data_IF_587007720378
#
_entry.id   IF_587007720378
#
_cell.length_a   1.000
_cell.length_b   1.000
_cell.length_c   1.000
_cell.angle_alpha   90.00
_cell.angle_beta   90.00
_cell.angle_gamma   90.00
#
_symmetry.space_group_name_H-M   'P 1'
#
loop_
_entity.id
_entity.type
_entity.pdbx_description
1 polymer ?
#
# COMPACT_ATOMS: atom_id res chain seq x y z
N UNK A 1 65.42 -4.83 7.34
CA UNK A 1 66.55 -3.10 8.03
C UNK A 1 65.37 -2.69 8.41
N UNK A 2 64.66 -1.99 9.50
CA UNK A 2 64.90 -0.81 10.15
C UNK A 2 64.10 -0.35 9.29
N UNK A 3 62.96 0.78 9.95
CA UNK A 3 63.41 1.39 11.62
C UNK A 3 61.38 1.41 12.11
N UNK A 4 61.18 1.24 13.27
CA UNK A 4 60.37 1.59 13.87
C UNK A 4 60.33 3.59 14.46
N UNK A 5 59.24 3.97 14.49
CA UNK A 5 59.06 4.69 15.70
C UNK A 5 57.96 5.17 16.04
N UNK A 6 57.37 4.63 17.61
CA UNK A 6 56.23 5.02 18.05
C UNK A 6 56.27 6.67 18.66
N UNK A 7 55.53 7.61 18.84
CA UNK A 7 55.95 8.20 20.05
C UNK A 7 54.19 8.76 20.65
N UNK A 8 54.59 8.44 22.33
CA UNK A 8 53.95 8.62 23.43
C UNK A 8 53.26 9.51 24.19
N UNK A 9 52.18 9.65 24.09
CA UNK A 9 51.30 10.31 25.43
C UNK A 9 51.66 11.61 25.86
N UNK A 10 50.69 12.38 26.03
CA UNK A 10 50.88 13.32 27.27
C UNK A 10 49.24 13.77 27.66
N UNK A 11 48.95 13.34 28.58
CA UNK A 11 47.64 13.73 29.89
C UNK A 11 47.73 15.21 30.01
N UNK A 12 47.16 15.88 30.16
CA UNK A 12 46.27 17.24 31.33
C UNK A 12 45.24 17.47 31.19
N UNK A 13 44.97 16.84 32.44
CA UNK A 13 43.91 17.44 33.78
C UNK A 13 43.57 19.04 34.10
N UNK A 14 42.67 19.79 33.57
CA UNK A 14 43.00 21.39 34.33
C UNK A 14 41.12 21.10 35.03
N UNK A 15 40.68 21.21 36.70
CA UNK A 15 39.80 21.43 37.17
C UNK A 15 40.03 22.71 37.62
N UNK A 16 38.84 23.22 38.00
CA UNK A 16 38.73 24.96 37.74
C UNK A 16 37.71 24.68 38.62
N UNK A 17 36.77 24.88 40.12
CA UNK A 17 36.28 25.36 40.12
C UNK A 17 35.97 26.62 41.19
N UNK A 18 35.15 28.12 40.29
CA UNK A 18 34.88 28.96 41.08
C UNK A 18 33.53 29.27 41.41
N UNK A 19 33.15 29.35 43.11
CA UNK A 19 31.81 29.92 43.26
C UNK A 19 32.40 30.98 43.86
N UNK A 20 31.46 32.47 43.35
CA UNK A 20 31.00 33.72 43.78
C UNK A 20 29.82 33.46 43.84
N UNK A 21 28.97 33.76 45.26
CA UNK A 21 27.61 35.12 45.52
C UNK A 21 28.06 36.05 45.56
N UNK A 22 26.68 36.43 44.76
CA UNK A 22 26.26 38.00 45.47
C UNK A 22 25.50 38.71 44.83
N UNK A 23 24.70 38.76 46.06
CA UNK A 23 23.46 39.12 45.94
C UNK A 23 22.77 40.78 45.94
N UNK A 24 21.98 40.97 45.01
CA UNK A 24 21.64 42.48 45.50
C UNK A 24 20.11 42.61 45.05
N UNK A 25 19.71 43.11 45.97
CA UNK A 25 18.00 43.57 45.79
C UNK A 25 17.52 44.66 45.35
N UNK A 26 16.68 44.56 44.31
CA UNK A 26 15.66 45.69 44.21
C UNK A 26 14.42 45.36 43.53
N UNK A 27 13.29 45.42 44.49
CA UNK A 27 12.30 44.91 43.67
C UNK A 27 11.58 45.62 42.99
N UNK A 28 10.68 44.95 41.54
CA UNK A 28 9.74 45.28 41.17
C UNK A 28 8.83 44.48 40.31
N UNK A 29 7.53 44.57 41.10
CA UNK A 29 6.22 43.64 40.96
C UNK A 29 6.28 42.95 39.60
N UNK A 30 5.56 42.00 40.27
CA UNK A 30 4.79 40.74 39.62
C UNK A 30 3.40 41.03 38.54
N UNK A 31 3.72 41.27 37.69
CA UNK A 31 2.71 40.93 36.11
C UNK A 31 3.11 39.38 36.21
N UNK A 32 1.84 38.87 37.01
CA UNK A 32 1.26 38.06 37.18
C UNK A 32 0.49 37.34 35.95
N UNK A 33 1.77 36.87 34.37
CA UNK A 33 0.81 36.21 33.17
C UNK A 33 0.87 34.55 33.67
N UNK A 34 0.14 34.39 34.40
CA UNK A 34 -1.00 32.61 34.31
C UNK A 34 -0.82 32.58 33.02
N UNK A 35 -0.03 31.81 32.11
CA UNK A 35 -0.09 31.29 31.35
C UNK A 35 0.00 29.64 31.83
N UNK A 36 -1.19 29.19 31.18
CA UNK A 36 -1.60 27.49 31.38
C UNK A 36 -0.38 26.83 30.54
N UNK A 37 1.11 26.72 30.86
CA UNK A 37 1.57 25.90 30.36
C UNK A 37 0.55 24.52 30.19
N UNK A 38 -0.07 24.73 29.25
CA UNK A 38 -1.02 23.11 28.96
C UNK A 38 0.20 21.96 28.41
N UNK A 39 0.61 21.15 28.76
CA UNK A 39 1.03 19.87 28.47
C UNK A 39 0.84 19.94 27.12
N UNK A 40 1.93 20.08 26.61
CA UNK A 40 2.27 19.80 24.96
C UNK A 40 2.17 18.40 25.25
N UNK A 41 1.16 17.73 23.91
CA UNK A 41 0.95 16.60 23.46
C UNK A 41 1.80 16.13 22.26
N UNK A 42 2.53 15.41 22.38
CA UNK A 42 2.49 14.97 20.99
C UNK A 42 2.22 13.12 20.51
N UNK A 43 1.39 13.54 19.31
CA UNK A 43 0.93 12.37 18.63
C UNK A 43 2.11 11.90 17.89
N UNK A 44 2.90 10.46 17.80
CA UNK A 44 4.10 9.73 17.04
C UNK A 44 2.95 8.82 16.01
N UNK A 45 2.97 9.59 14.53
CA UNK A 45 2.71 8.96 13.63
C UNK A 45 3.49 8.61 12.53
N UNK A 46 3.06 7.16 11.74
CA UNK A 46 4.15 6.59 11.28
C UNK A 46 3.38 6.24 10.03
N UNK A 47 3.96 6.70 8.98
CA UNK A 47 3.06 6.21 7.41
C UNK A 47 4.45 5.52 6.31
N UNK A 48 3.77 4.82 5.34
CA UNK A 48 4.27 4.59 3.93
C UNK A 48 4.45 4.98 2.99
N UNK A 49 4.12 6.47 2.62
CA UNK A 49 4.15 7.39 1.54
C UNK A 49 5.64 8.27 1.66
N UNK A 50 6.41 7.71 0.80
CA UNK A 50 8.12 8.63 1.36
C UNK A 50 7.90 9.23 0.09
N UNK A 51 8.34 10.86 0.17
CA UNK A 51 8.31 11.83 -0.76
C UNK A 51 8.86 11.66 -2.06
N UNK A 52 10.00 10.94 -2.15
CA UNK A 52 10.59 10.23 -3.42
C UNK A 52 9.80 9.36 -4.07
N UNK A 53 9.43 8.62 -3.41
CA UNK A 53 8.15 7.67 -4.55
C UNK A 53 6.39 7.74 -4.37
N UNK A 54 6.29 9.00 -3.35
CA UNK A 54 4.76 8.13 -3.34
C UNK A 54 4.21 10.43 -3.45
N UNK A 55 5.33 11.35 -3.80
CA UNK A 55 5.13 13.06 -3.59
C UNK A 55 3.92 13.07 -3.23
N UNK A 56 2.69 12.90 -4.28
CA UNK A 56 1.79 13.06 -4.00
C UNK A 56 0.65 13.35 -2.66
N UNK A 57 0.76 11.42 -2.05
CA UNK A 57 0.34 11.16 -0.89
C UNK A 57 1.10 11.90 0.20
N UNK A 58 2.72 12.32 0.12
CA UNK A 58 3.38 12.65 0.85
C UNK A 58 2.89 13.96 1.67
N UNK A 59 2.81 15.13 0.06
CA UNK A 59 2.40 16.41 0.19
C UNK A 59 1.07 16.55 0.94
N UNK A 60 -0.05 15.50 1.00
CA UNK A 60 -1.64 15.85 1.61
C UNK A 60 -1.39 15.62 2.70
N UNK A 61 -0.63 14.60 3.40
CA UNK A 61 -0.41 13.84 4.57
C UNK A 61 0.27 15.47 5.34
N UNK A 62 1.57 15.60 5.13
CA UNK A 62 1.70 17.39 5.17
C UNK A 62 0.60 17.78 5.54
N UNK A 63 0.12 18.10 4.74
CA UNK A 63 -0.79 19.40 4.46
C UNK A 63 -2.17 19.06 5.63
N UNK A 64 -2.41 17.82 5.86
CA UNK A 64 -3.13 17.42 7.18
C UNK A 64 -2.72 17.47 8.19
N UNK A 65 -1.31 17.14 8.75
CA UNK A 65 -0.87 17.30 9.46
C UNK A 65 -0.89 18.91 9.88
N UNK A 66 -0.53 19.64 9.12
CA UNK A 66 -0.15 21.05 9.25
C UNK A 66 -1.42 21.73 9.93
N UNK A 67 -2.66 21.52 9.45
CA UNK A 67 -3.91 22.07 9.50
C UNK A 67 -4.50 21.70 11.13
N UNK A 68 -4.21 20.16 11.34
CA UNK A 68 -4.81 19.74 12.16
C UNK A 68 -3.91 20.25 13.41
N UNK A 69 -2.40 20.67 13.43
CA UNK A 69 -1.99 21.12 14.60
C UNK A 69 -2.56 22.87 14.91
N UNK A 70 -2.55 23.72 13.53
CA UNK A 70 -3.30 24.83 13.72
C UNK A 70 -4.60 24.54 14.37
N UNK A 71 -5.95 23.52 14.42
CA UNK A 71 -6.57 23.82 14.71
C UNK A 71 -6.61 23.03 16.07
N UNK A 72 -5.90 22.83 16.39
CA UNK A 72 -5.79 22.11 18.04
C UNK A 72 -4.46 22.40 18.55
N UNK A 73 -4.07 23.58 19.13
CA UNK A 73 -3.28 24.38 19.77
C UNK A 73 -2.76 23.47 21.14
N UNK A 74 -1.48 23.60 21.23
CA UNK A 74 -0.77 22.48 22.49
C UNK A 74 -1.21 20.63 21.79
N UNK A 75 -1.30 20.44 20.86
CA UNK A 75 -0.98 19.01 20.17
C UNK A 75 0.29 19.03 18.64
N UNK A 76 1.22 18.37 18.98
CA UNK A 76 2.01 18.19 17.92
C UNK A 76 2.10 17.13 17.17
N UNK A 77 2.07 16.64 15.79
CA UNK A 77 2.37 15.42 15.68
C UNK A 77 4.29 14.95 14.94
N UNK A 78 4.40 14.27 15.13
CA UNK A 78 6.05 13.73 15.21
C UNK A 78 5.40 12.56 14.02
N UNK A 79 6.75 12.78 13.07
CA UNK A 79 6.09 11.83 12.01
C UNK A 79 7.11 10.96 11.62
N UNK A 80 7.30 9.63 11.34
CA UNK A 80 8.45 9.03 10.66
C UNK A 80 7.48 8.14 9.22
N UNK A 81 8.08 8.16 8.19
CA UNK A 81 8.11 7.70 6.48
C UNK A 81 9.18 6.86 6.25
N UNK A 82 8.67 5.70 6.15
CA UNK A 82 9.07 4.20 5.22
C UNK A 82 8.36 4.45 4.07
N UNK A 83 9.52 3.34 3.41
CA UNK A 83 8.48 2.86 1.94
C UNK A 83 8.24 1.61 2.76
N UNK A 84 6.83 1.20 1.45
CA UNK A 84 6.27 -0.12 2.08
C UNK A 84 6.55 -0.98 2.55
N UNK A 85 7.48 -1.74 1.62
CA UNK A 85 8.11 -2.79 2.75
C UNK A 85 8.97 -2.88 3.88
N UNK A 86 9.44 -1.90 4.37
CA UNK A 86 10.63 -1.16 5.59
C UNK A 86 9.41 -0.67 6.46
N UNK A 87 8.03 -0.04 6.08
CA UNK A 87 7.16 -0.18 7.09
C UNK A 87 6.29 -1.44 7.65
N UNK A 88 6.00 -2.54 6.86
CA UNK A 88 5.36 -3.35 7.14
C UNK A 88 6.38 -4.51 8.09
N UNK A 89 7.47 -4.19 7.63
CA UNK A 89 8.89 -4.71 8.62
C UNK A 89 9.13 -4.24 9.94
N UNK A 90 9.04 -3.05 10.04
CA UNK A 90 8.86 -1.90 11.10
C UNK A 90 7.97 -2.00 11.94
N UNK A 91 6.81 -2.38 11.71
CA UNK A 91 5.71 -2.18 12.46
C UNK A 91 5.27 -3.49 12.96
N UNK A 92 5.82 -4.71 12.54
CA UNK A 92 5.92 -5.99 13.04
C UNK A 92 6.86 -5.66 14.39
N UNK A 93 8.36 -5.55 13.94
CA UNK A 93 8.86 -6.04 15.29
C UNK A 93 8.48 -4.71 16.02
N UNK A 94 7.73 -3.47 16.21
CA UNK A 94 7.28 -2.50 17.18
C UNK A 94 5.87 -3.10 17.42
N UNK A 95 5.56 -3.73 17.25
CA UNK A 95 3.83 -4.32 17.64
C UNK A 95 4.57 -5.73 18.39
N UNK A 96 5.75 -6.14 18.44
CA UNK A 96 6.47 -7.21 19.46
C UNK A 96 7.27 -6.85 20.31
N UNK A 97 7.34 -5.56 20.36
CA UNK A 97 8.62 -4.73 21.60
C UNK A 97 7.32 -4.08 22.19
N UNK A 98 6.25 -3.76 21.80
CA UNK A 98 5.41 -2.84 22.45
C UNK A 98 5.59 -1.46 22.53
N UNK A 99 6.51 -1.22 21.10
CA UNK A 99 6.88 0.29 20.68
C UNK A 99 6.02 0.59 19.42
N UNK A 100 4.95 0.25 19.77
CA UNK A 100 4.00 0.72 18.17
C UNK A 100 3.89 2.34 18.29
N UNK A 101 3.77 3.26 17.19
CA UNK A 101 3.54 4.56 17.12
C UNK A 101 1.94 5.07 17.58
N UNK A 102 1.61 5.88 18.20
CA UNK A 102 -0.14 6.24 18.74
C UNK A 102 -0.70 6.40 17.72
N UNK A 103 -0.37 6.40 16.20
CA UNK A 103 -1.50 6.24 14.81
C UNK A 103 -0.42 6.05 14.11
N UNK A 104 -0.67 4.71 13.49
CA UNK A 104 0.21 3.89 12.25
C UNK A 104 -0.87 3.51 10.89
N UNK A 105 -0.50 2.99 9.67
CA UNK A 105 -0.82 2.46 8.92
C UNK A 105 -1.01 0.78 8.99
N UNK A 106 -2.59 0.41 8.48
CA UNK A 106 -2.54 -0.92 8.35
C UNK A 106 -3.08 -1.89 7.62
N UNK A 107 -3.63 -3.10 7.27
CA UNK A 107 -4.57 -3.80 5.72
C UNK A 107 -5.40 -3.84 6.98
N UNK A 108 -6.54 -4.65 5.98
CA UNK A 108 -7.94 -4.95 6.49
C UNK A 108 -7.72 -6.43 6.82
N UNK A 109 -8.51 -7.23 7.36
CA UNK A 109 -8.97 -9.11 7.18
C UNK A 109 -7.41 -9.41 8.16
N UNK A 110 -7.04 -10.83 7.23
CA UNK A 110 -6.03 -11.29 7.82
C UNK A 110 -4.86 -10.66 8.40
N UNK A 111 -4.24 -9.87 7.75
CA UNK A 111 -3.34 -9.10 8.21
C UNK A 111 -3.80 -7.85 9.53
N UNK A 112 -5.01 -7.32 9.95
CA UNK A 112 -5.37 -7.26 11.16
C UNK A 112 -5.08 -8.05 11.86
N UNK A 113 -5.63 -8.94 11.71
CA UNK A 113 -6.06 -10.32 12.67
C UNK A 113 -4.75 -9.86 13.76
N UNK A 114 -3.59 -10.44 14.36
CA UNK A 114 -2.56 -10.46 14.88
C UNK A 114 -2.20 -9.52 15.63
N UNK A 115 -2.56 -8.21 15.76
CA UNK A 115 -2.48 -7.03 16.09
C UNK A 115 -3.68 -6.78 16.94
N UNK A 116 -4.71 -7.17 16.54
CA UNK A 116 -6.10 -7.34 17.33
C UNK A 116 -5.52 -8.12 18.68
N UNK A 117 -5.74 -10.14 18.45
CA UNK A 117 -5.51 -10.46 19.12
C UNK A 117 -4.28 -10.29 20.28
N UNK A 118 -3.27 -9.84 19.79
CA UNK A 118 -2.19 -9.24 20.66
C UNK A 118 -2.29 -7.98 21.30
N UNK A 119 -3.85 -7.23 21.42
CA UNK A 119 -4.57 -6.56 21.64
C UNK A 119 -3.58 -4.90 21.45
N UNK A 120 -3.17 -5.07 20.36
CA UNK A 120 -2.23 -3.83 19.81
C UNK A 120 -2.55 -2.31 19.09
N UNK A 121 -4.16 -2.67 18.73
CA UNK A 121 -4.84 -1.49 18.29
C UNK A 121 -6.18 -1.44 19.23
N UNK A 122 -6.35 -0.16 19.49
CA UNK A 122 -7.39 0.38 20.41
C UNK A 122 -8.78 -0.06 19.07
N UNK A 123 -10.24 -0.39 19.80
CA UNK A 123 -11.41 -0.12 18.66
C UNK A 123 -11.73 1.35 18.45
N UNK A 124 -12.28 1.29 16.89
CA UNK A 124 -12.48 3.00 16.53
C UNK A 124 -14.07 2.92 16.69
N UNK A 125 -14.98 1.92 16.93
CA UNK A 125 -16.19 2.06 16.97
C UNK A 125 -16.87 3.51 17.08
N UNK A 126 -16.47 4.14 17.97
CA UNK A 126 -16.83 5.82 19.00
C UNK A 126 -16.76 6.62 17.91
N UNK A 127 -15.43 7.04 17.49
CA UNK A 127 -15.37 7.68 16.52
C UNK A 127 -16.10 7.15 14.93
N UNK A 128 -16.27 6.20 14.62
CA UNK A 128 -17.04 5.80 13.80
C UNK A 128 -18.21 5.73 13.56
N UNK A 129 -19.15 5.79 14.82
CA UNK A 129 -20.28 6.02 15.42
C UNK A 129 -20.82 7.46 15.36
N UNK A 130 -19.68 8.29 15.91
CA UNK A 130 -20.48 9.80 15.95
C UNK A 130 -19.58 10.56 14.70
N UNK A 131 -18.19 10.97 14.30
CA UNK A 131 -17.48 11.71 14.05
C UNK A 131 -17.65 11.03 12.07
N UNK A 132 -17.24 10.10 11.84
CA UNK A 132 -17.43 9.37 10.59
C UNK A 132 -18.68 8.20 10.21
N UNK A 133 -19.98 8.84 11.06
CA UNK A 133 -20.86 8.38 10.96
C UNK A 133 -21.32 8.52 9.34
N UNK A 134 -21.87 7.13 8.85
CA UNK A 134 -22.08 7.16 7.22
C UNK A 134 -20.98 7.79 5.88
N UNK A 135 -20.35 7.86 6.73
CA UNK A 135 -19.23 8.54 5.71
C UNK A 135 -18.36 7.67 4.97
N UNK A 136 -18.31 5.99 5.01
CA UNK A 136 -17.64 5.21 4.66
C UNK A 136 -18.83 4.61 2.99
N UNK A 137 -17.96 4.15 2.29
CA UNK A 137 -18.40 3.52 1.22
C UNK A 137 -18.97 2.05 1.80
N UNK A 138 -19.75 1.49 1.50
CA UNK A 138 -20.40 0.36 2.37
C UNK A 138 -19.41 -0.73 1.75
N UNK A 139 -18.89 -1.92 2.88
CA UNK A 139 -18.30 -2.95 2.82
C UNK A 139 -16.82 -2.04 2.89
N UNK A 140 -16.19 -1.29 3.20
CA UNK A 140 -15.18 -0.81 3.47
C UNK A 140 -14.84 -0.98 4.84
N UNK A 141 -15.07 -0.12 5.60
CA UNK A 141 -14.68 0.20 7.51
C UNK A 141 -14.78 -1.08 8.00
N UNK A 142 -16.17 -2.42 7.05
CA UNK A 142 -16.41 -3.71 7.82
C UNK A 142 -15.39 -4.21 7.63
N UNK A 143 -14.15 -4.19 6.23
CA UNK A 143 -13.11 -5.05 5.97
C UNK A 143 -12.20 -4.68 6.76
N UNK A 144 -12.30 -4.00 7.82
CA UNK A 144 -11.05 -3.89 9.15
C UNK A 144 -11.85 -4.23 10.53
N UNK A 145 -12.92 -4.78 10.33
CA UNK A 145 -13.74 -5.48 11.90
C UNK A 145 -13.73 -6.55 11.93
N UNK A 146 -12.70 -7.13 13.51
CA UNK A 146 -12.67 -8.51 13.58
C UNK A 146 -13.58 -8.64 15.25
N UNK A 147 -14.17 -9.49 14.94
CA UNK A 147 -15.56 -9.93 16.16
C UNK A 147 -16.79 -8.66 16.50
N UNK A 148 -17.03 -7.85 15.16
CA UNK A 148 -17.95 -7.05 15.43
C UNK A 148 -17.42 -5.86 15.75
N UNK A 149 -16.31 -5.41 16.17
CA UNK A 149 -14.92 -4.14 16.42
C UNK A 149 -14.18 -3.51 15.43
N UNK A 150 -14.51 -2.48 15.05
CA UNK A 150 -13.08 -2.07 13.81
C UNK A 150 -12.16 -1.56 14.63
N UNK A 151 -10.91 -1.79 13.72
CA UNK A 151 -9.67 -1.78 14.52
C UNK A 151 -8.87 -0.75 13.43
N UNK A 152 -9.42 -0.56 12.75
CA UNK A 152 -8.65 0.06 11.60
C UNK A 152 -9.57 1.53 10.24
N UNK A 153 -9.69 2.12 10.25
CA UNK A 153 -10.13 2.83 9.11
C UNK A 153 -9.65 3.11 7.54
N UNK A 154 -10.22 2.65 6.62
CA UNK A 154 -9.54 2.84 5.34
C UNK A 154 -9.42 4.24 5.01
N UNK A 155 -8.37 4.25 4.05
CA UNK A 155 -8.42 5.69 3.32
C UNK A 155 -8.61 5.84 1.95
N UNK A 156 -8.15 4.17 1.33
CA UNK A 156 -8.13 4.45 -0.45
C UNK A 156 -9.40 2.91 -0.15
N UNK A 157 -10.08 3.16 -1.77
CA UNK A 157 -10.57 1.71 -2.65
C UNK A 157 -9.99 1.86 -3.35
N UNK A 158 -9.51 0.36 -3.60
CA UNK A 158 -8.55 0.30 -5.18
C UNK A 158 -9.32 -0.90 -6.16
N UNK A 159 -9.25 -0.85 -7.23
CA UNK A 159 -8.83 -2.24 -8.12
C UNK A 159 -7.26 -1.86 -8.52
N UNK A 160 -6.87 -3.30 -9.07
CA UNK A 160 -5.57 -3.32 -10.09
C UNK A 160 -5.97 -3.26 -10.96
N UNK A 161 -5.64 -2.65 -12.13
CA UNK A 161 -5.68 -3.07 -13.67
C UNK A 161 -4.28 -2.71 -14.49
N UNK A 162 -4.26 -3.38 -15.81
CA UNK A 162 -3.19 -3.41 -16.57
C UNK A 162 -3.20 -1.57 -17.01
N UNK A 163 -2.14 -0.78 -16.41
CA UNK A 163 -1.89 0.39 -17.42
C UNK A 163 -0.80 0.07 -18.42
N UNK A 164 -1.13 0.82 -19.47
CA UNK A 164 -0.04 0.38 -20.72
C UNK A 164 0.02 1.60 -21.68
N UNK A 165 1.42 1.92 -22.34
CA UNK A 165 1.53 3.16 -23.34
C UNK A 165 1.04 2.96 -24.20
N UNK A 166 -0.10 3.54 -24.86
CA UNK A 166 -0.39 3.92 -25.82
C UNK A 166 0.32 3.96 -27.38
N UNK A 167 1.49 5.11 -27.21
CA UNK A 167 2.73 5.27 -27.97
C UNK A 167 3.17 4.18 -28.75
N UNK A 168 3.46 3.29 -27.57
CA UNK A 168 4.10 1.79 -27.89
C UNK A 168 3.14 1.15 -28.77
N UNK A 169 2.03 1.02 -28.21
CA UNK A 169 0.90 0.14 -28.93
C UNK A 169 0.45 0.67 -30.10
N UNK A 170 0.81 1.88 -30.11
CA UNK A 170 0.16 2.72 -31.99
C UNK A 170 1.58 2.51 -32.89
N UNK A 171 2.85 2.40 -32.01
CA UNK A 171 3.98 1.68 -33.00
C UNK A 171 4.10 0.81 -33.34
N UNK A 172 3.55 -0.68 -32.43
CA UNK A 172 3.56 -2.20 -32.99
C UNK A 172 2.13 -2.14 -34.05
N UNK A 173 1.01 -1.02 -33.82
CA UNK A 173 -0.47 -1.37 -34.53
C UNK A 173 -1.23 -2.58 -33.57
N UNK A 174 -1.06 -2.42 -32.27
CA UNK A 174 -1.83 -2.84 -31.30
C UNK A 174 -2.86 -2.27 -30.24
N UNK A 175 -4.08 -3.07 -30.05
CA UNK A 175 -5.01 -2.63 -29.40
C UNK A 175 -4.88 -3.14 -28.00
N UNK A 176 -5.85 -2.58 -27.13
CA UNK A 176 -5.51 -2.92 -25.66
C UNK A 176 -6.74 -4.69 -25.92
N UNK A 177 -6.20 -5.33 -25.44
CA UNK A 177 -6.83 -7.01 -25.29
C UNK A 177 -8.35 -7.23 -24.40
N UNK A 178 -8.81 -7.76 -25.17
CA UNK A 178 -10.39 -7.92 -24.06
C UNK A 178 -10.40 -9.69 -23.48
N UNK A 179 -9.33 -10.87 -24.56
CA UNK A 179 -8.95 -12.16 -24.53
C UNK A 179 -7.92 -12.23 -23.89
N UNK A 180 -7.51 -13.27 -23.21
CA UNK A 180 -6.11 -13.69 -23.16
C UNK A 180 -5.16 -13.88 -24.43
N UNK A 181 -6.11 -14.57 -25.47
CA UNK A 181 -5.70 -14.85 -26.68
C UNK A 181 -4.33 -13.60 -27.39
N UNK A 182 -5.45 -12.40 -26.94
CA UNK A 182 -5.35 -11.23 -27.76
C UNK A 182 -3.83 -11.19 -27.01
N UNK A 183 -4.19 -10.94 -25.55
CA UNK A 183 -2.97 -10.91 -24.50
C UNK A 183 -1.54 -11.23 -24.70
N UNK A 184 -2.02 -12.48 -24.66
CA UNK A 184 -0.79 -13.27 -25.53
C UNK A 184 -0.50 -13.12 -26.56
N UNK A 185 -0.85 -12.83 -27.59
CA UNK A 185 -0.27 -11.57 -29.27
C UNK A 185 0.35 -10.60 -28.58
N UNK A 186 0.15 -9.63 -28.05
CA UNK A 186 0.29 -8.09 -27.60
C UNK A 186 1.76 -8.73 -27.47
N UNK A 187 1.78 -9.72 -25.86
CA UNK A 187 3.42 -9.97 -25.42
C UNK A 187 4.21 -10.30 -26.49
N UNK A 188 3.82 -11.35 -27.65
CA UNK A 188 4.61 -11.68 -28.79
C UNK A 188 5.22 -10.57 -29.57
N UNK A 189 4.21 -10.01 -30.01
CA UNK A 189 4.69 -9.05 -31.10
C UNK A 189 5.48 -8.02 -30.43
N UNK A 190 5.37 -7.35 -28.85
CA UNK A 190 6.12 -6.75 -28.29
C UNK A 190 7.69 -7.49 -28.13
N UNK A 191 7.36 -8.61 -27.65
CA UNK A 191 8.76 -9.51 -27.43
C UNK A 191 9.75 -9.45 -28.90
N UNK A 192 8.80 -10.14 -29.85
CA UNK A 192 9.83 -10.30 -31.25
C UNK A 192 10.01 -8.86 -31.90
N UNK A 193 9.62 -7.91 -31.58
CA UNK A 193 10.38 -6.50 -31.84
C UNK A 193 11.42 -5.83 -30.36
N UNK A 194 11.82 -6.23 -29.37
CA UNK A 194 12.55 -6.25 -28.39
C UNK A 194 12.69 -5.24 -27.29
N UNK A 195 10.65 -5.01 -27.66
CA UNK A 195 10.41 -3.86 -26.35
C UNK A 195 9.78 -5.41 -25.41
N UNK A 196 10.28 -4.54 -24.03
CA UNK A 196 9.51 -5.34 -22.70
C UNK A 196 8.10 -5.25 -22.63
N UNK A 197 7.24 -6.72 -22.44
CA UNK A 197 6.05 -6.20 -22.45
C UNK A 197 5.55 -5.77 -21.28
N UNK A 198 6.08 -6.67 -20.16
CA UNK A 198 5.29 -6.21 -18.77
C UNK A 198 6.51 -5.84 -17.92
N UNK A 199 6.41 -4.63 -17.10
CA UNK A 199 6.94 -4.24 -15.68
C UNK A 199 6.63 -5.08 -14.89
N UNK A 200 7.36 -5.64 -14.31
CA UNK A 200 7.13 -6.11 -13.08
C UNK A 200 8.36 -6.20 -11.82
N UNK A 201 8.01 -6.06 -10.58
CA UNK A 201 8.87 -5.88 -9.30
C UNK A 201 8.32 -6.85 -8.83
N UNK A 202 8.73 -8.50 -8.76
CA UNK A 202 8.55 -9.61 -7.85
C UNK A 202 9.44 -9.60 -7.19
N UNK A 203 10.41 -8.57 -6.35
CA UNK A 203 10.75 -8.73 -5.12
C UNK A 203 10.48 -8.55 -4.12
N UNK A 204 9.07 -7.85 -4.44
CA UNK A 204 8.09 -7.36 -3.71
C UNK A 204 7.43 -8.36 -3.19
N UNK A 205 6.97 -9.49 -4.11
CA UNK A 205 6.12 -10.71 -4.05
C UNK A 205 4.88 -10.45 -4.24
N UNK A 206 4.10 -9.36 -3.65
CA UNK A 206 3.06 -8.84 -3.69
C UNK A 206 2.16 -8.30 -5.29
N UNK A 207 3.11 -8.12 -5.80
CA UNK A 207 2.98 -7.79 -7.12
C UNK A 207 2.72 -9.16 -8.09
N UNK A 208 3.66 -10.22 -7.90
CA UNK A 208 3.31 -10.91 -8.83
C UNK A 208 1.85 -11.64 -8.18
N UNK A 209 1.87 -11.43 -7.10
CA UNK A 209 0.54 -12.28 -6.53
C UNK A 209 -0.73 -11.66 -7.40
N UNK A 210 -0.97 -10.82 -7.89
CA UNK A 210 -2.22 -9.91 -8.55
C UNK A 210 -2.28 -10.51 -10.03
N UNK A 211 -0.94 -11.35 -10.23
CA UNK A 211 -0.99 -11.64 -11.65
C UNK A 211 -1.83 -12.88 -11.50
N UNK A 212 -1.26 -14.10 -10.52
CA UNK A 212 -1.99 -14.81 -10.08
C UNK A 212 -3.40 -15.34 -9.34
N UNK A 213 -3.92 -14.18 -8.79
CA UNK A 213 -5.27 -13.51 -8.42
C UNK A 213 -6.31 -13.37 -9.72
N UNK A 214 -5.79 -12.71 -10.25
CA UNK A 214 -6.65 -12.87 -11.84
C UNK A 214 -6.71 -13.96 -12.80
N UNK A 215 -5.70 -14.81 -12.68
CA UNK A 215 -5.51 -15.34 -13.85
C UNK A 215 -6.63 -16.94 -12.92
N UNK A 216 -6.18 -16.44 -11.51
CA UNK A 216 -7.45 -17.82 -10.74
C UNK A 216 -8.55 -17.40 -10.79
N UNK A 217 -9.15 -16.15 -10.71
CA UNK A 217 -10.51 -15.46 -11.15
C UNK A 217 -10.90 -15.94 -12.51
N UNK A 218 -9.65 -15.81 -13.48
CA UNK A 218 -10.87 -15.87 -14.62
C UNK A 218 -10.83 -17.51 -15.29
N UNK A 219 -10.09 -18.65 -14.94
CA UNK A 219 -10.14 -19.80 -14.99
C UNK A 219 -11.05 -20.32 -14.10
N UNK A 220 -11.22 -19.62 -12.84
CA UNK A 220 -12.10 -20.73 -11.87
C UNK A 220 -13.08 -20.22 -11.11
N UNK A 221 -13.22 -18.90 -11.76
CA UNK A 221 -14.39 -18.00 -10.84
C UNK A 221 -13.73 -16.84 -9.45
N UNK A 222 -14.34 -15.23 -9.65
CA UNK A 222 -14.48 -14.89 -8.79
C UNK A 222 -14.21 -15.45 -7.10
N UNK A 223 -14.91 -16.70 -7.21
CA UNK A 223 -14.59 -17.61 -5.52
C UNK A 223 -13.66 -17.68 -5.06
N UNK A 224 -13.13 -18.62 -6.25
CA UNK A 224 -12.03 -19.96 -6.26
C UNK A 224 -11.02 -19.74 -5.04
N UNK A 225 -10.35 -18.67 -5.02
CA UNK A 225 -9.27 -18.30 -4.35
C UNK A 225 -9.42 -18.14 -3.09
N UNK A 226 -10.74 -17.14 -2.64
CA UNK A 226 -10.80 -17.04 -1.12
C UNK A 226 -11.91 -18.17 -0.71
N UNK A 227 -11.98 -19.42 -1.42
CA UNK A 227 -13.17 -20.29 -1.23
C UNK A 227 -11.78 -21.39 -0.15
N UNK A 228 -10.76 -21.55 -1.25
CA UNK A 228 -9.39 -21.88 -0.79
C UNK A 228 -9.04 -21.30 0.95
N UNK A 229 -8.39 -19.96 0.72
CA UNK A 229 -8.30 -19.08 1.69
C UNK A 229 -8.98 -19.36 3.02
N UNK A 230 -10.14 -19.68 2.78
CA UNK A 230 -11.17 -19.47 3.80
C UNK A 230 -11.68 -21.37 4.04
N UNK A 231 -11.11 -22.22 3.57
CA UNK A 231 -10.97 -23.81 3.61
C UNK A 231 -12.40 -24.16 3.20
N UNK A 232 -13.14 -23.62 2.58
CA UNK A 232 -14.23 -23.68 1.71
C UNK A 232 -14.07 -24.73 0.60
N UNK A 233 -12.93 -24.37 -0.19
CA UNK A 233 -12.68 -25.03 -1.36
C UNK A 233 -10.91 -25.37 -0.82
N UNK A 234 -10.31 -25.35 -1.93
CA UNK A 234 -8.91 -26.15 -2.01
C UNK A 234 -7.87 -25.48 -3.27
N UNK A 235 -6.39 -24.61 -2.65
CA UNK A 235 -5.53 -24.85 -3.47
C UNK A 235 -5.05 -25.63 -4.68
N UNK A 236 -5.34 -26.88 -4.17
CA UNK A 236 -5.23 -28.08 -5.46
C UNK A 236 -6.34 -28.14 -6.25
N UNK A 237 -7.09 -27.34 -5.87
CA UNK A 237 -8.69 -26.89 -7.12
C UNK A 237 -7.40 -26.92 -8.63
N UNK A 238 -8.39 -28.08 -9.79
CA UNK A 238 -7.79 -27.60 -11.06
C UNK A 238 -7.64 -25.93 -11.33
N UNK A 239 -8.35 -25.39 -11.11
CA UNK A 239 -8.43 -23.69 -11.46
C UNK A 239 -7.20 -23.06 -11.12
N UNK A 240 -6.89 -23.22 -9.80
CA UNK A 240 -5.55 -22.42 -8.98
C UNK A 240 -4.29 -23.36 -10.01
N UNK A 241 -4.30 -24.60 -9.77
CA UNK A 241 -3.02 -25.02 -10.58
C UNK A 241 -2.89 -24.76 -11.45
N UNK A 242 -4.23 -24.67 -12.59
CA UNK A 242 -3.99 -24.07 -13.79
C UNK A 242 -3.50 -22.33 -14.13
N UNK A 243 -4.10 -21.78 -12.94
CA UNK A 243 -3.48 -20.03 -13.05
C UNK A 243 -1.89 -19.80 -12.58
N UNK A 244 -1.99 -21.19 -11.72
CA UNK A 244 -0.16 -20.88 -11.63
C UNK A 244 0.23 -21.51 -12.67
N UNK A 245 0.22 -22.33 -13.47
CA UNK A 245 0.22 -23.42 -14.69
C UNK A 245 0.96 -21.82 -15.79
N UNK A 246 -0.49 -21.11 -15.73
CA UNK A 246 -0.50 -19.80 -16.79
C UNK A 246 1.00 -18.74 -16.53
N UNK A 247 0.82 -18.76 -15.14
CA UNK A 247 2.03 -17.98 -14.46
C UNK A 247 3.63 -18.23 -14.85
N UNK A 248 3.30 -19.28 -15.16
CA UNK A 248 4.56 -19.87 -15.71
C UNK A 248 4.70 -20.06 -17.35
N UNK A 249 3.92 -20.14 -18.09
CA UNK A 249 3.72 -19.92 -19.18
C UNK A 249 4.16 -18.20 -20.02
N UNK A 250 3.40 -17.21 -19.13
CA UNK A 250 3.52 -15.64 -19.42
C UNK A 250 5.51 -15.92 -18.75
N UNK A 251 5.82 -16.16 -18.19
CA UNK A 251 7.28 -16.40 -17.72
C UNK A 251 8.43 -16.83 -19.28
N UNK A 252 7.82 -18.22 -19.03
CA UNK A 252 8.32 -18.72 -21.01
C UNK A 252 8.36 -17.99 -22.26
N UNK A 253 6.97 -17.06 -22.15
CA UNK A 253 6.93 -16.30 -23.02
C UNK A 253 7.85 -14.80 -22.68
N UNK A 254 8.83 -14.67 -21.79
CA UNK A 254 9.84 -13.54 -21.69
C UNK A 254 8.78 -11.81 -21.48
N UNK A 255 7.36 -12.66 -20.91
CA UNK A 255 6.43 -11.19 -20.52
C UNK A 255 6.86 -10.48 -20.33
N UNK A 256 8.20 -10.08 -19.13
CA UNK A 256 8.10 -10.01 -18.17
C UNK A 256 9.38 -8.83 -18.33
N UNK A 257 10.01 -7.53 -17.92
CA UNK A 257 11.38 -6.93 -18.18
C UNK A 257 12.53 -8.04 -17.41
N UNK A 258 13.45 -7.93 -17.78
CA UNK A 258 14.39 -8.89 -17.38
C UNK A 258 15.14 -8.39 -15.98
N UNK A 259 15.40 -9.96 -14.71
CA UNK A 259 15.40 -9.72 -13.89
C UNK A 259 14.22 -9.06 -12.97
N UNK A 260 13.26 -9.09 -13.45
CA UNK A 260 11.88 -8.96 -12.34
C UNK A 260 11.62 -9.42 -11.00
N UNK A 261 12.22 -11.34 -10.98
CA UNK A 261 11.98 -11.87 -10.23
C UNK A 261 12.63 -10.97 -9.15
N UNK A 262 13.94 -10.42 -9.47
CA UNK A 262 15.27 -9.35 -8.39
C UNK A 262 14.34 -7.96 -8.32
N UNK A 263 13.76 -7.32 -9.06
CA UNK A 263 13.74 -6.13 -9.04
C UNK A 263 12.11 -5.78 -8.15
N UNK A 264 12.57 -4.83 -7.10
CA UNK A 264 11.65 -3.96 -6.22
C UNK A 264 10.66 -3.11 -7.36
N UNK A 265 9.38 -3.37 -6.32
CA UNK A 265 8.02 -2.71 -7.04
C UNK A 265 8.76 -0.74 -7.51
N UNK A 266 9.01 -0.52 -7.11
CA UNK A 266 9.22 1.34 -7.45
C UNK A 266 10.55 1.24 -8.55
N UNK A 267 11.35 -0.53 -8.79
CA UNK A 267 12.36 -0.05 -10.38
C UNK A 267 11.34 -0.42 -11.13
N UNK A 268 10.43 -1.46 -11.27
CA UNK A 268 9.60 -1.71 -12.24
C UNK A 268 8.77 -0.55 -12.73
N UNK A 269 8.10 0.04 -11.62
CA UNK A 269 7.51 1.46 -11.96
C UNK A 269 7.86 2.30 -12.14
N UNK A 270 9.13 2.36 -12.18
CA UNK A 270 10.43 3.67 -12.96
C UNK A 270 10.70 2.95 -14.82
N UNK A 271 10.73 1.86 -14.59
CA UNK A 271 10.83 1.03 -16.01
C UNK A 271 9.29 1.75 -16.73
N UNK A 272 8.40 1.36 -16.54
CA UNK A 272 6.96 1.75 -16.99
C UNK A 272 6.86 3.07 -17.46
N UNK A 273 7.54 3.96 -16.52
CA UNK A 273 7.26 5.30 -16.39
C UNK A 273 8.52 5.94 -17.49
N UNK A 274 9.57 5.53 -17.53
CA UNK A 274 10.54 5.67 -18.68
C UNK A 274 10.54 4.86 -20.36
N UNK A 275 9.16 4.30 -20.14
CA UNK A 275 8.68 3.35 -21.33
C UNK A 275 10.03 2.78 -22.05
N UNK A 276 10.51 1.94 -20.79
CA UNK A 276 10.95 0.65 -21.18
C UNK A 276 10.88 -0.99 -20.69
N UNK A 277 9.27 -0.43 -20.66
CA UNK A 277 8.29 -1.59 -20.74
C UNK A 277 6.93 -1.00 -21.17
N UNK A 278 5.88 -1.73 -21.61
CA UNK A 278 5.09 -1.33 -22.45
C UNK A 278 3.56 -1.30 -21.82
N UNK A 279 3.41 -2.10 -20.16
CA UNK A 279 2.11 -2.49 -19.75
C UNK A 279 2.78 -2.70 -18.02
N UNK A 280 1.78 -2.40 -17.01
CA UNK A 280 2.33 -2.04 -15.54
C UNK A 280 0.90 -2.84 -14.81
N UNK A 281 0.78 -3.92 -14.52
CA UNK A 281 -0.41 -4.28 -13.69
C UNK A 281 -0.20 -4.16 -12.19
N UNK A 282 -0.98 -2.94 -11.88
CA UNK A 282 -1.08 -2.37 -10.14
C UNK A 282 -2.01 -1.84 -10.39
N UNK A 283 -2.15 -1.42 -8.68
CA UNK A 283 -3.78 -0.85 -7.92
C UNK A 283 -3.67 0.34 -8.64
N UNK A 284 -5.19 0.93 -8.36
CA UNK A 284 -5.72 2.47 -8.59
C UNK A 284 -4.67 3.24 -8.13
N UNK A 285 -4.20 3.42 -6.55
CA UNK A 285 -3.13 3.95 -5.76
C UNK A 285 -1.95 4.63 -6.54
N UNK A 286 -1.95 4.16 -8.39
CA UNK A 286 -0.66 4.47 -8.63
C UNK A 286 -1.43 5.79 -9.83
N UNK A 287 -2.62 5.61 -10.01
CA UNK A 287 -3.45 7.02 -10.55
C UNK A 287 -2.61 8.57 -10.38
N UNK A 288 -1.90 8.42 -9.41
CA UNK A 288 -1.67 9.96 -9.45
C UNK A 288 -0.57 9.70 -10.09
N UNK A 289 0.56 9.07 -10.55
CA UNK A 289 1.35 9.42 -11.48
C UNK A 289 1.16 9.36 -13.09
N UNK A 290 -0.14 9.20 -13.39
CA UNK A 290 -0.47 8.60 -14.68
C UNK A 290 -1.77 10.30 -15.13
N UNK A 291 -1.73 10.89 -13.71
CA UNK A 291 -3.29 11.85 -14.47
C UNK A 291 -2.25 13.29 -13.39
N UNK A 292 -2.21 13.64 -12.06
CA UNK A 292 -2.17 14.72 -11.68
C UNK A 292 -0.52 15.14 -10.84
N UNK A 293 -0.08 14.20 -11.04
CA UNK A 293 1.62 14.45 -10.47
C UNK A 293 2.29 15.17 -11.50
N UNK A 294 2.75 16.44 -11.63
CA UNK A 294 3.23 17.39 -12.10
C UNK A 294 4.62 16.95 -12.83
N UNK A 295 5.35 16.17 -11.66
CA UNK A 295 6.65 15.90 -11.66
C UNK A 295 6.86 14.63 -12.97
N UNK A 296 5.97 14.14 -12.99
CA UNK A 296 5.76 13.50 -14.44
C UNK A 296 5.86 13.73 -15.70
N UNK A 297 6.10 13.33 -16.66
CA UNK A 297 6.09 14.55 -18.23
C UNK A 297 4.56 14.34 -18.49
N UNK A 298 3.88 15.43 -18.99
CA UNK A 298 2.95 15.72 -19.71
C UNK A 298 2.53 14.49 -20.53
N UNK A 299 3.05 14.30 -21.63
CA UNK A 299 3.32 13.74 -22.80
C UNK A 299 3.29 12.02 -22.49
N UNK A 300 3.80 11.42 -21.02
CA UNK A 300 3.76 10.23 -20.82
C UNK A 300 2.33 10.12 -19.77
N UNK A 301 2.20 10.88 -19.33
CA UNK A 301 0.72 10.51 -18.57
C UNK A 301 -0.09 10.65 -19.99
N UNK A 302 -0.44 11.80 -20.61
CA UNK A 302 -1.68 11.53 -21.92
C UNK A 302 -1.45 9.92 -23.01
N UNK A 303 -0.01 9.81 -22.68
CA UNK A 303 0.28 8.40 -23.58
C UNK A 303 -0.47 7.03 -22.80
N UNK A 304 -0.63 7.22 -21.08
CA UNK A 304 -1.04 6.22 -20.45
C UNK A 304 -2.81 5.64 -20.81
N UNK A 305 -2.94 4.34 -20.85
CA UNK A 305 -4.32 3.91 -21.12
C UNK A 305 -4.45 3.06 -20.09
N UNK A 306 -5.83 2.76 -19.44
CA UNK A 306 -5.24 1.19 -18.98
C UNK A 306 -7.01 -0.06 -19.18
N UNK A 307 -6.26 -0.86 -19.08
CA UNK A 307 -7.59 -2.18 -19.77
C UNK A 307 -7.83 -3.01 -18.42
N UNK A 308 -9.10 -3.51 -18.54
CA UNK A 308 -9.11 -4.79 -17.53
C UNK A 308 -8.17 -6.25 -17.82
N UNK A 309 -8.17 -6.79 -17.20
CA UNK A 309 -7.44 -8.26 -17.07
C UNK A 309 -8.68 -9.14 -18.02
N UNK A 310 -7.92 -9.91 -19.23
CA UNK A 310 -8.36 -10.24 -19.88
C UNK A 310 -9.43 -11.48 -19.77
N UNK A 311 -10.65 -11.99 -20.37
CA UNK A 311 -11.05 -13.23 -20.08
C UNK A 311 -10.45 -14.45 -20.85
N UNK A 312 -10.20 -15.58 -19.61
CA UNK A 312 -9.46 -17.02 -20.26
C UNK A 312 -10.57 -17.53 -20.67
N UNK A 313 -9.96 -17.98 -22.18
CA UNK A 313 -10.69 -18.50 -23.05
C UNK A 313 -12.12 -19.19 -22.77
N UNK A 314 -12.94 -17.44 -22.95
CA UNK A 314 -14.17 -16.80 -22.62
C UNK A 314 -14.46 -16.98 -21.26
N UNK A 315 -13.70 -17.20 -20.29
CA UNK A 315 -14.58 -17.34 -19.06
C UNK A 315 -13.88 -16.47 -18.32
N UNK A 316 -14.33 -16.02 -16.94
CA UNK A 316 -14.18 -14.99 -16.23
C UNK A 316 -15.06 -13.11 -16.96
N UNK A 317 -15.43 -12.81 -15.86
CA UNK A 317 -15.67 -11.42 -16.21
C UNK A 317 -15.11 -10.46 -15.74
N UNK A 318 -14.65 -9.41 -17.10
CA UNK A 318 -13.94 -7.76 -17.16
C UNK A 318 -13.99 -7.11 -16.02
N UNK A 319 -15.34 -7.18 -15.66
CA UNK A 319 -15.80 -6.46 -14.61
C UNK A 319 -15.66 -7.27 -12.87
N UNK A 320 -15.17 -8.08 -12.90
CA UNK A 320 -14.50 -9.03 -11.69
C UNK A 320 -12.96 -8.52 -11.47
N UNK A 321 -12.83 -8.00 -10.19
CA UNK A 321 -11.59 -7.14 -10.12
C UNK A 321 -10.90 -7.78 -8.92
N UNK A 322 -9.64 -7.99 -9.13
CA UNK A 322 -8.39 -7.74 -7.60
C UNK A 322 -8.43 -6.20 -7.18
N UNK A 323 -8.86 -6.26 -5.75
CA UNK A 323 -9.15 -4.73 -4.98
C UNK A 323 -9.22 -5.08 -3.84
N UNK A 324 -9.94 -3.89 -3.56
CA UNK A 324 -10.37 -3.83 -2.17
C UNK A 324 -9.82 -2.48 -1.06
N UNK A 325 -10.24 -2.11 -0.12
CA UNK A 325 -9.86 -1.17 0.56
C UNK A 325 -8.66 -1.45 1.67
N UNK A 326 -7.84 -0.84 0.55
CA UNK A 326 -6.39 -0.47 0.83
C UNK A 326 -5.48 -0.06 1.92
N UNK A 327 -5.12 0.93 2.20
CA UNK A 327 -4.07 1.28 3.52
C UNK A 327 -5.60 1.95 4.41
N UNK A 328 -5.34 1.77 5.45
CA UNK A 328 -5.62 2.28 6.58
C UNK A 328 -4.99 2.58 7.82
N UNK A 329 -5.51 3.73 8.98
CA UNK A 329 -5.30 4.18 10.00
C UNK A 329 -5.72 3.01 11.52
N UNK A 330 -4.80 2.72 12.15
CA UNK A 330 -4.83 2.19 13.28
C UNK A 330 -4.24 3.05 14.84
N UNK A 331 -5.00 3.26 15.56
CA UNK A 331 -4.35 3.87 17.11
C UNK A 331 -4.31 2.60 17.91
N UNK A 332 -2.91 2.55 18.66
CA UNK A 332 -2.16 1.75 19.55
C UNK A 332 -2.91 1.74 20.67
N UNK A 333 -3.09 0.69 20.96
CA UNK A 333 -3.72 0.36 22.23
C UNK A 333 -2.88 1.23 23.37
N UNK A 334 -1.35 0.91 23.63
CA UNK A 334 -0.46 1.24 24.52
C UNK A 334 0.05 3.11 24.53
N UNK A 335 -1.23 3.38 23.59
CA UNK A 335 -0.73 5.01 23.40
C UNK A 335 -1.09 5.82 24.38
N UNK A 336 -0.23 6.95 25.28
CA UNK A 336 -0.15 7.94 26.38
C UNK A 336 -1.25 9.03 25.62
N UNK A 337 -1.52 9.47 24.51
CA UNK A 337 -2.26 10.32 23.79
C UNK A 337 -3.66 9.71 23.27
N UNK A 338 -4.28 8.71 23.74
CA UNK A 338 -5.55 7.93 22.44
C UNK A 338 -6.24 8.73 22.44
N UNK A 339 -6.39 9.81 22.95
CA UNK A 339 -8.03 10.80 22.65
C UNK A 339 -7.56 11.69 21.64
N UNK A 340 -6.32 12.26 21.69
CA UNK A 340 -5.56 13.17 20.78
C UNK A 340 -5.34 12.16 19.27
N UNK A 341 -5.24 10.85 19.51
CA UNK A 341 -5.08 10.23 18.90
C UNK A 341 -5.85 9.38 17.63
N UNK A 342 -6.71 9.21 18.01
CA UNK A 342 -8.31 9.19 17.79
C UNK A 342 -8.67 10.50 17.24
N UNK A 343 -8.64 11.49 17.77
CA UNK A 343 -9.45 12.90 17.05
C UNK A 343 -8.60 13.24 15.63
N UNK A 344 -7.17 12.74 15.77
CA UNK A 344 -6.20 13.14 14.86
C UNK A 344 -6.64 12.26 13.73
N UNK A 345 -7.05 10.38 13.91
CA UNK A 345 -7.45 10.01 12.69
C UNK A 345 -8.90 10.16 12.29
N UNK A 346 -9.98 10.49 12.76
CA UNK A 346 -10.82 11.26 12.44
C UNK A 346 -10.63 12.04 11.65
N UNK A 347 -9.91 13.74 12.06
CA UNK A 347 -9.45 14.34 11.01
C UNK A 347 -9.13 14.44 10.02
N UNK A 348 -7.47 13.06 10.31
CA UNK A 348 -7.42 12.67 8.68
C UNK A 348 -8.12 11.50 7.05
N UNK A 349 -9.15 11.17 8.15
CA UNK A 349 -9.75 10.33 7.66
C UNK A 349 -10.79 11.29 6.35
N UNK A 350 -11.31 12.09 7.15
CA UNK A 350 -12.52 13.10 6.55
C UNK A 350 -11.54 14.46 5.48
N UNK A 351 -10.46 14.60 5.67
CA UNK A 351 -9.31 15.41 5.00
C UNK A 351 -9.34 14.88 4.31
N UNK A 352 -8.46 13.51 4.14
CA UNK A 352 -7.70 12.50 3.19
C UNK A 352 -8.92 11.86 1.88
N UNK A 353 -9.97 12.19 2.60
CA UNK A 353 -11.85 11.87 1.12
C UNK A 353 -11.61 13.01 0.43
N UNK A 354 -11.60 14.34 1.12
CA UNK A 354 -11.66 15.30 0.07
C UNK A 354 -10.36 15.73 -0.91
N UNK A 355 -9.46 15.88 0.04
CA UNK A 355 -7.95 16.34 -0.53
C UNK A 355 -7.48 14.95 -1.74
N UNK A 356 -7.37 13.65 -1.60
CA UNK A 356 -6.63 12.68 -2.11
C UNK A 356 -7.37 12.66 -3.23
N UNK A 357 -8.47 12.85 -3.78
CA UNK A 357 -9.33 13.20 -4.59
C UNK A 357 -9.22 14.50 -6.11
N UNK A 358 -9.11 15.18 -4.86
CA UNK A 358 -8.71 16.53 -6.34
C UNK A 358 -7.32 16.89 -6.67
N UNK A 359 -6.64 16.59 -5.71
CA UNK A 359 -5.07 16.42 -5.19
C UNK A 359 -4.02 15.75 -6.00
N UNK A 360 -4.71 14.21 -5.40
CA UNK A 360 -4.13 13.10 -6.21
C UNK A 360 -5.02 12.37 -6.71
N UNK A 361 -5.34 12.38 -7.09
CA UNK A 361 -7.17 11.50 -7.92
C UNK A 361 -6.88 10.01 -7.60
N UNK A 362 -6.62 9.82 -6.08
CA UNK A 362 -6.76 8.37 -5.93
C UNK A 362 -8.38 8.57 -5.13
N UNK A 363 -9.18 7.38 -5.17
CA UNK A 363 -10.49 6.95 -5.15
C UNK A 363 -10.19 6.62 -3.61
N UNK A 364 -11.27 7.66 -2.52
CA UNK A 364 -11.42 7.42 -1.02
C UNK A 364 -12.08 6.49 -0.97
N UNK A 365 -11.88 5.92 -0.09
CA UNK A 365 -12.43 5.06 1.06
C UNK A 365 -13.90 5.14 1.65
N UNK A 366 -14.25 6.75 1.68
CA UNK A 366 -15.24 7.68 2.16
C UNK A 366 -16.38 7.83 0.63
N UNK A 367 -17.23 8.08 1.11
CA UNK A 367 -18.13 8.08 0.18
C UNK A 367 -17.89 9.75 -0.56
N UNK A 368 -18.22 9.83 -1.73
CA UNK A 368 -17.42 11.01 -2.84
C UNK A 368 -18.72 11.62 -3.30
N UNK A 369 -18.80 13.11 -3.14
CA UNK A 369 -19.98 13.85 -3.65
C UNK A 369 -19.09 14.17 -5.08
N UNK A 370 -19.16 13.47 -6.20
CA UNK A 370 -18.15 13.79 -7.41
C UNK A 370 -19.00 14.83 -8.28
N UNK A 371 -20.09 15.54 -8.43
CA UNK A 371 -20.76 15.99 -9.27
C UNK A 371 -20.17 17.35 -9.53
N UNK A 372 -19.44 17.88 -8.04
CA UNK A 372 -19.16 19.23 -8.33
C UNK A 372 -17.44 19.36 -9.14
N UNK A 373 -16.73 18.08 -8.96
CA UNK A 373 -15.39 18.50 -9.16
C UNK A 373 -14.86 18.05 -10.51
N UNK A 374 -13.78 18.79 -11.01
CA UNK A 374 -13.29 18.22 -11.96
C UNK A 374 -11.96 17.43 -11.89
N UNK A 375 -12.03 16.26 -12.45
CA UNK A 375 -11.77 14.90 -12.58
C UNK A 375 -10.92 14.72 -13.29
N UNK A 376 -9.45 14.31 -13.14
CA UNK A 376 -8.56 13.84 -14.73
C UNK A 376 -9.53 12.42 -15.06
N UNK A 377 -10.22 12.48 -16.95
CA UNK A 377 -10.58 11.43 -17.51
C UNK A 377 -10.44 10.11 -16.97
N UNK A 378 -9.22 9.72 -16.52
CA UNK A 378 -8.83 8.42 -16.53
C UNK A 378 -9.11 8.17 -15.16
N UNK A 379 -9.22 9.05 -14.10
CA UNK A 379 -9.86 8.65 -12.61
C UNK A 379 -10.98 8.43 -13.14
N UNK A 380 -12.12 9.19 -13.79
CA UNK A 380 -13.87 8.87 -14.00
C UNK A 380 -13.51 7.65 -14.16
N UNK A 381 -12.96 6.93 -15.51
CA UNK A 381 -12.99 5.87 -16.25
C UNK A 381 -12.87 4.57 -14.98
N UNK A 382 -12.04 4.91 -13.97
CA UNK A 382 -11.31 3.90 -13.21
C UNK A 382 -12.50 3.61 -12.06
N UNK A 383 -13.14 4.90 -11.71
CA UNK A 383 -14.19 4.79 -10.85
C UNK A 383 -15.28 4.06 -11.75
N UNK A 384 -15.60 4.52 -12.81
CA UNK A 384 -16.76 3.79 -13.33
C UNK A 384 -16.41 2.18 -13.28
N UNK A 385 -15.27 1.61 -13.81
CA UNK A 385 -14.89 0.58 -13.62
C UNK A 385 -15.20 -0.28 -12.26
N UNK A 386 -14.55 0.13 -11.26
CA UNK A 386 -14.99 -0.09 -9.63
C UNK A 386 -16.71 0.03 -9.47
N UNK A 387 -17.26 1.09 -9.82
CA UNK A 387 -18.54 1.25 -9.73
C UNK A 387 -19.76 0.22 -10.31
N UNK A 388 -18.59 -0.54 -11.66
CA UNK A 388 -19.84 -1.53 -12.04
C UNK A 388 -18.96 -2.60 -11.71
N UNK A 389 -18.54 -2.70 -11.22
CA UNK A 389 -17.56 -4.03 -10.84
C UNK A 389 -18.53 -4.94 -9.84
N UNK A 390 -18.70 -6.03 -10.64
CA UNK A 390 -19.47 -7.28 -10.45
C UNK A 390 -18.75 -8.44 -9.21
N UNK A 391 -17.59 -8.51 -9.00
CA UNK A 391 -16.63 -8.77 -7.77
C UNK A 391 -15.86 -7.87 -7.24
N UNK A 392 -15.34 -7.99 -6.36
CA UNK A 392 -14.12 -7.83 -5.88
C UNK A 392 -12.96 -8.54 -4.75
N UNK A 393 -12.15 -9.42 -5.45
CA UNK A 393 -11.16 -9.83 -4.48
C UNK A 393 -10.38 -9.32 -3.89
N UNK A 394 -10.61 -9.20 -2.83
CA UNK A 394 -9.20 -8.58 -1.96
C UNK A 394 -8.06 -9.54 -2.12
N UNK A 395 -7.03 -8.50 -1.61
CA UNK A 395 -5.39 -9.44 -2.09
C UNK A 395 -5.56 -10.09 -1.25
N UNK A 396 -4.47 -11.50 -1.74
CA UNK A 396 -4.36 -12.66 -1.29
C UNK A 396 -3.73 -12.54 0.72
N UNK A 397 -3.08 -11.59 0.18
CA UNK A 397 -1.69 -11.38 1.18
C UNK A 397 -2.36 -10.74 2.78
N UNK A 398 -3.30 -9.77 1.82
CA UNK A 398 -4.28 -9.43 3.56
C UNK A 398 -5.27 -10.01 3.55
N UNK A 399 -6.02 -10.91 3.05
CA UNK A 399 -7.07 -11.65 3.32
C UNK A 399 -6.37 -13.05 4.39
N UNK A 400 -5.10 -13.36 4.12
CA UNK A 400 -4.39 -14.75 4.68
C UNK A 400 -4.16 -13.92 6.25
N UNK A 401 -4.09 -15.41 6.87
CA UNK A 401 -2.65 -15.23 7.87
C UNK A 401 -1.38 -14.61 7.86
N UNK A 402 -0.70 -14.04 8.44
CA UNK A 402 0.48 -13.50 8.35
C UNK A 402 1.46 -14.86 7.79
N UNK A 403 0.96 -16.02 8.89
CA UNK A 403 1.93 -17.11 8.82
C UNK A 403 1.17 -17.63 7.19
N UNK A 404 0.54 -17.80 6.34
CA UNK A 404 0.15 -18.05 5.38
C UNK A 404 0.13 -17.41 4.34
N UNK A 405 0.24 -15.97 4.35
CA UNK A 405 0.84 -14.82 3.63
C UNK A 405 2.08 -14.88 3.54
N UNK A 406 3.15 -15.22 3.85
CA UNK A 406 4.23 -15.40 3.87
C UNK A 406 4.59 -16.72 3.43
N UNK A 407 3.82 -17.53 3.35
CA UNK A 407 4.34 -19.10 2.15
C UNK A 407 3.49 -18.44 0.98
N UNK A 408 2.07 -17.91 0.73
CA UNK A 408 2.10 -17.40 -0.34
C UNK A 408 3.03 -16.69 -1.15
N UNK A 409 3.13 -15.75 -0.73
CA UNK A 409 4.47 -14.75 -1.30
C UNK A 409 5.85 -15.19 -1.23
N UNK A 410 6.12 -16.07 -0.46
CA UNK A 410 7.29 -16.83 -1.36
C UNK A 410 7.50 -18.30 -1.92
N UNK A 411 6.16 -18.42 -1.88
CA UNK A 411 5.70 -19.68 -3.38
C UNK A 411 5.27 -18.66 -4.77
N UNK A 412 4.50 -17.60 -4.78
CA UNK A 412 4.87 -16.59 -5.49
C UNK A 412 5.93 -16.38 -6.42
N UNK A 413 7.21 -15.66 -5.48
CA UNK A 413 8.27 -15.94 -5.89
C UNK A 413 9.18 -16.72 -6.51
N UNK A 414 8.73 -18.07 -5.92
CA UNK A 414 9.59 -19.71 -6.66
C UNK A 414 8.79 -20.03 -7.71
N UNK A 415 7.30 -19.35 -7.81
CA UNK A 415 6.42 -20.05 -9.13
C UNK A 415 7.43 -18.72 -10.21
N UNK A 416 6.94 -17.86 -10.38
CA UNK A 416 7.80 -17.20 -11.43
C UNK A 416 9.24 -17.09 -11.28
N UNK A 417 10.07 -17.49 -10.23
CA UNK A 417 11.60 -17.95 -10.73
C UNK A 417 11.89 -19.51 -11.16
N UNK A 418 10.02 -20.46 -11.13
CA UNK A 418 10.47 -21.61 -11.80
C UNK A 418 11.11 -22.57 -10.77
N UNK A 419 11.04 -22.36 -9.49
CA UNK A 419 11.66 -22.68 -8.64
C UNK A 419 10.53 -23.46 -7.99
N UNK A 420 9.52 -23.57 -7.79
CA UNK A 420 8.31 -24.25 -7.32
C UNK A 420 7.53 -25.07 -8.81
N UNK A 421 6.91 -25.78 -8.48
CA UNK A 421 5.79 -26.58 -9.74
C UNK A 421 4.26 -25.86 -8.98
N UNK A 422 3.79 -25.82 -10.11
CA UNK A 422 1.99 -25.44 -10.14
C UNK A 422 1.64 -26.20 -8.77
N UNK A 423 1.64 -27.41 -8.74
CA UNK A 423 1.23 -28.64 -7.79
C UNK A 423 2.21 -28.69 -6.33
N UNK A 424 3.44 -28.09 -6.51
CA UNK A 424 4.15 -27.61 -5.31
C UNK A 424 3.52 -26.53 -4.50
N UNK A 425 3.40 -25.62 -5.60
CA UNK A 425 2.77 -24.46 -5.06
C UNK A 425 1.30 -24.53 -4.25
N UNK A 426 0.68 -25.18 -4.75
CA UNK A 426 -0.40 -25.69 -4.42
C UNK A 426 -0.68 -26.36 -2.83
N UNK A 427 0.10 -27.54 -2.90
CA UNK A 427 0.50 -28.20 -1.45
C UNK A 427 0.78 -27.33 -0.44
N UNK A 428 1.89 -26.49 -0.81
CA UNK A 428 2.34 -25.78 0.29
C UNK A 428 1.54 -24.96 0.45
N UNK A 429 0.57 -24.43 -0.08
CA UNK A 429 -0.76 -23.96 0.87
C UNK A 429 -1.49 -24.30 1.74
N UNK A 430 -1.65 -25.36 0.49
CA UNK A 430 -2.61 -26.52 1.56
C UNK A 430 -1.65 -26.83 2.93
N UNK A 431 -0.52 -27.28 3.11
CA UNK A 431 0.25 -27.45 4.46
C UNK A 431 0.35 -26.10 5.40
N UNK A 432 0.36 -25.02 4.53
CA UNK A 432 0.20 -23.87 5.43
C UNK A 432 -0.94 -23.44 6.30
N UNK A 433 -2.71 -23.85 5.59
CA UNK A 433 -3.57 -23.60 6.05
C UNK A 433 -4.00 -24.72 7.33
N UNK A 434 -3.42 -26.13 7.04
CA UNK A 434 -3.78 -27.26 7.90
C UNK A 434 -2.89 -27.11 9.09
N UNK A 435 -1.81 -26.33 9.37
CA UNK A 435 -0.87 -25.82 10.36
C UNK A 435 -1.57 -24.59 11.78
N UNK A 436 -2.69 -24.29 10.85
CA UNK A 436 -3.61 -23.33 11.94
C UNK A 436 -4.76 -23.92 12.26
#
# INVERSE_FOLDING_TARGET
>A
MKQKKAITLLFTLFLSILVIAGCSNSDKEKASSSGESGNEKTIKFMHLWPEGSSKTHYTIVEEIISNFENDNPGVNVEVEVLSNEQYKDKIKVLSTSNELPDVGMTWAAGYLTPYVDGKKFTPLDDILQSDLKDSFVPGTAEAYAIDGKTYGLPLELNIATIFYNKAIFDEYGLEAPKTYDEFKNVIKTLTDNGVAPIALGNKDRWTGSLWYMYLADRIGGADVLTSAINRTGSFEDLALVSAAKEVQNLVDMNAFVKGFNGLADEEAKSMFMNGQAAMYLIGSWDLPNYTTNEDVPKEFRDSIGFFNFPTVDGKGELTSHVGGPGVGLFVSEDSDVKEEAKKFVSYFVKAWGEKSVTQAGVIPATKLEADSLELPQMYIDVLNELSNATNITLFADVQMSPEVAEVHLTQIQALFGKEATPEDFAKKHEEALSAQ
#
